data_IF_123901636103
#
_entry.id   IF_123901636103
#
_cell.length_a   1.000
_cell.length_b   1.000
_cell.length_c   1.000
_cell.angle_alpha   90.00
_cell.angle_beta   90.00
_cell.angle_gamma   90.00
#
_symmetry.space_group_name_H-M   'P 1'
#
loop_
_entity.id
_entity.type
_entity.pdbx_description
1 polymer ?
#
# COMPACT_ATOMS: atom_id res chain seq x y z
N UNK A 1 -5.84 -9.31 -11.23
CA UNK A 1 -7.46 -9.73 -10.87
C UNK A 1 -7.47 -8.69 -9.57
N UNK A 2 -8.40 -8.03 -9.48
CA UNK A 2 -8.96 -6.53 -8.23
C UNK A 2 -10.61 -7.45 -7.99
N UNK A 3 -10.37 -6.91 -6.74
CA UNK A 3 -11.51 -6.35 -5.75
C UNK A 3 -11.28 -5.85 -4.76
N UNK A 4 -13.20 -5.31 -3.84
CA UNK A 4 -12.75 -4.68 -2.91
C UNK A 4 -13.66 -5.68 -1.35
N UNK A 5 -13.01 -5.33 -0.32
CA UNK A 5 -13.63 -5.56 0.55
C UNK A 5 -13.97 -4.47 1.39
N UNK A 6 -15.10 -4.43 2.13
CA UNK A 6 -15.69 -3.85 3.12
C UNK A 6 -15.47 -3.98 4.17
N UNK A 7 -15.15 -3.41 5.50
CA UNK A 7 -14.42 -3.53 6.67
C UNK A 7 -14.80 -3.06 7.76
N UNK A 8 -15.56 -2.45 8.91
CA UNK A 8 -15.69 -1.70 9.81
C UNK A 8 -16.09 -0.04 8.98
N UNK A 9 -16.47 -0.41 7.84
CA UNK A 9 -16.84 0.99 6.87
C UNK A 9 -15.84 1.36 6.18
N UNK A 10 -14.63 0.70 6.42
CA UNK A 10 -13.83 1.05 5.26
C UNK A 10 -13.62 -0.04 4.04
N UNK A 11 -13.03 0.38 3.29
CA UNK A 11 -12.56 0.10 1.85
C UNK A 11 -11.45 -0.54 1.79
N UNK A 12 -11.14 -1.95 1.15
CA UNK A 12 -9.60 -2.69 1.52
C UNK A 12 -9.66 -3.04 -0.39
N UNK A 13 -9.05 -2.54 -0.94
CA UNK A 13 -8.50 -2.87 -2.68
C UNK A 13 -7.67 -4.00 -2.14
N UNK A 14 -8.31 -5.50 -2.92
CA UNK A 14 -7.41 -6.73 -2.98
C UNK A 14 -6.75 -6.81 -4.23
N UNK A 15 -5.14 -6.53 -4.61
CA UNK A 15 -4.94 -7.16 -5.89
C UNK A 15 -4.24 -8.08 -6.01
N UNK A 16 -4.22 -8.91 -6.92
CA UNK A 16 -3.43 -10.04 -7.47
C UNK A 16 -2.96 -9.91 -9.02
N UNK A 17 -1.29 -9.63 -9.14
CA UNK A 17 -0.48 -9.51 -10.38
C UNK A 17 0.18 -10.67 -10.51
N UNK A 18 1.08 -11.00 -11.90
CA UNK A 18 1.73 -11.92 -11.85
C UNK A 18 3.00 -10.87 -12.23
N UNK A 19 4.07 -11.61 -11.39
CA UNK A 19 5.36 -10.24 -11.85
C UNK A 19 6.39 -11.68 -12.37
N UNK A 20 6.98 -11.12 -13.70
CA UNK A 20 8.30 -11.71 -14.48
C UNK A 20 9.73 -11.61 -13.48
N UNK A 21 9.80 -10.33 -12.65
CA UNK A 21 10.53 -9.69 -11.82
C UNK A 21 10.87 -10.60 -10.49
N UNK A 22 12.06 -10.62 -9.97
CA UNK A 22 11.72 -10.64 -8.44
C UNK A 22 12.04 -9.25 -7.46
N UNK A 23 10.81 -8.42 -7.43
CA UNK A 23 10.31 -7.49 -6.94
C UNK A 23 10.50 -7.28 -5.43
N UNK A 24 11.27 -7.20 -4.83
CA UNK A 24 11.90 -7.05 -3.08
C UNK A 24 10.33 -6.21 -2.84
N UNK A 25 9.34 -6.82 -1.90
CA UNK A 25 8.39 -6.35 -1.39
C UNK A 25 9.37 -5.08 -0.52
N UNK A 26 8.71 -3.62 -0.65
CA UNK A 26 9.38 -2.47 0.14
C UNK A 26 8.31 -2.40 1.40
N UNK A 27 9.07 -2.59 2.79
CA UNK A 27 7.96 -1.73 3.69
C UNK A 27 9.10 -2.78 5.20
N UNK A 28 8.36 -2.75 5.85
CA UNK A 28 8.90 -3.78 7.26
C UNK A 28 8.26 -5.27 7.58
N UNK A 29 8.46 -6.58 7.13
CA UNK A 29 8.05 -7.75 8.05
C UNK A 29 7.09 -7.45 9.02
N UNK A 30 6.11 -7.51 9.15
CA UNK A 30 5.31 -7.54 9.95
C UNK A 30 4.70 -8.81 10.67
N UNK A 31 4.68 -9.99 10.08
CA UNK A 31 4.61 -11.13 9.87
C UNK A 31 5.14 -12.18 9.14
N UNK A 32 5.04 -13.14 9.51
CA UNK A 32 5.40 -14.54 8.58
C UNK A 32 4.11 -15.74 8.54
N UNK A 33 3.77 -15.86 7.57
CA UNK A 33 2.15 -17.01 7.62
C UNK A 33 2.90 -18.22 6.28
N UNK A 34 2.93 -19.47 7.04
CA UNK A 34 3.24 -20.53 6.01
C UNK A 34 4.27 -20.34 5.31
N UNK A 35 5.62 -19.49 5.66
CA UNK A 35 7.12 -19.30 5.06
C UNK A 35 6.73 -17.74 3.57
N UNK A 36 5.73 -17.43 3.73
CA UNK A 36 5.36 -16.51 3.27
C UNK A 36 5.45 -15.03 4.11
N UNK A 37 6.28 -14.08 3.86
CA UNK A 37 6.62 -13.00 4.49
C UNK A 37 5.43 -11.50 4.41
N UNK A 38 4.63 -11.47 4.98
CA UNK A 38 3.91 -9.86 5.02
C UNK A 38 4.66 -8.95 5.28
N UNK A 39 4.51 -8.15 4.19
CA UNK A 39 5.57 -6.65 4.04
C UNK A 39 4.55 -5.45 4.56
N UNK A 40 4.72 -4.84 5.23
CA UNK A 40 3.56 -3.78 5.36
C UNK A 40 4.41 -2.05 4.90
N UNK A 41 4.05 -1.28 4.58
CA UNK A 41 3.66 0.19 4.17
C UNK A 41 2.80 1.09 4.60
N UNK A 42 3.83 2.06 4.91
CA UNK A 42 2.36 3.48 5.45
C UNK A 42 3.33 4.94 4.81
N UNK A 43 2.49 5.11 4.01
CA UNK A 43 3.06 6.78 3.72
C UNK A 43 1.73 7.45 3.46
N UNK A 44 2.23 8.80 3.15
CA UNK A 44 0.67 9.78 2.58
C UNK A 44 1.39 9.93 1.42
N UNK A 45 0.60 9.82 0.82
CA UNK A 45 0.22 10.31 -0.47
C UNK A 45 -0.20 11.50 -0.71
N UNK A 46 0.73 12.36 -1.45
CA UNK A 46 0.07 14.08 -1.62
C UNK A 46 0.30 14.45 -3.63
N UNK A 47 -0.69 14.79 -3.99
CA UNK A 47 -0.99 14.39 -5.54
C UNK A 47 -0.92 16.17 -5.44
N UNK A 48 -0.39 16.43 -6.31
CA UNK A 48 -0.11 17.88 -7.15
C UNK A 48 0.19 18.12 -8.11
N UNK A 49 -0.07 19.27 -9.04
CA UNK A 49 0.15 19.67 -10.31
C UNK A 49 1.47 19.24 -10.87
N UNK A 50 1.60 19.36 -12.05
CA UNK A 50 3.32 19.73 -12.47
C UNK A 50 3.96 20.56 -12.35
N UNK A 51 3.42 22.24 -11.67
CA UNK A 51 4.14 22.79 -11.59
C UNK A 51 4.13 23.50 -10.15
N UNK A 52 3.85 22.25 -9.58
CA UNK A 52 4.03 22.90 -7.95
C UNK A 52 5.61 22.16 -7.16
N UNK A 53 6.13 23.67 -6.89
CA UNK A 53 7.48 23.38 -6.43
C UNK A 53 7.19 22.75 -4.59
N UNK A 54 8.37 21.96 -4.62
CA UNK A 54 8.08 21.39 -3.23
C UNK A 54 8.91 22.15 -2.46
N UNK A 55 8.36 22.62 -1.13
CA UNK A 55 8.83 23.31 0.10
C UNK A 55 10.11 22.56 0.28
N UNK A 56 10.86 23.04 1.50
CA UNK A 56 11.75 22.48 2.32
C UNK A 56 11.46 21.29 2.89
N UNK A 57 10.23 21.10 3.72
CA UNK A 57 9.56 20.30 4.34
C UNK A 57 8.91 19.04 3.57
N UNK A 58 8.71 19.30 2.16
CA UNK A 58 8.06 18.45 1.37
C UNK A 58 9.73 17.64 1.19
N UNK A 59 10.42 17.76 1.02
CA UNK A 59 11.99 17.59 0.33
C UNK A 59 12.68 16.23 1.78
N UNK A 60 12.08 17.01 3.17
CA UNK A 60 12.53 16.12 3.95
C UNK A 60 11.80 15.27 4.20
N UNK A 61 10.27 15.28 4.13
CA UNK A 61 9.24 14.40 4.80
C UNK A 61 9.23 13.17 3.18
N UNK A 62 9.73 13.83 2.22
CA UNK A 62 9.73 12.68 0.95
C UNK A 62 11.44 12.24 1.03
N UNK A 63 12.28 12.92 1.62
CA UNK A 63 13.37 11.79 1.71
C UNK A 63 13.53 10.52 2.76
N UNK A 64 12.35 10.84 3.97
CA UNK A 64 12.13 10.20 4.77
C UNK A 64 11.58 8.84 4.46
N UNK A 65 10.83 9.30 3.62
CA UNK A 65 10.00 7.98 2.88
C UNK A 65 8.28 8.35 3.61
N UNK A 66 8.23 8.96 4.42
CA UNK A 66 6.67 9.79 4.91
C UNK A 66 5.64 9.80 3.93
N UNK A 67 5.91 11.12 2.96
CA UNK A 67 5.70 11.63 2.01
C UNK A 67 6.07 11.15 0.84
N UNK A 68 5.15 10.77 -0.13
CA UNK A 68 5.13 10.17 -1.90
C UNK A 68 4.43 11.24 -2.45
N UNK A 69 5.29 11.97 -3.30
CA UNK A 69 4.20 12.83 -4.26
C UNK A 69 4.05 12.24 -5.54
N UNK A 70 2.45 12.39 -6.34
CA UNK A 70 2.22 11.42 -7.01
C UNK A 70 1.93 13.49 -7.80
N UNK A 71 2.32 13.52 -9.29
CA UNK A 71 1.82 14.31 -10.66
C UNK A 71 0.84 14.06 -10.88
N UNK A 72 0.09 14.72 -11.31
CA UNK A 72 -1.71 14.77 -11.81
C UNK A 72 -1.76 16.18 -12.63
N UNK A 73 -1.78 16.08 -13.65
CA UNK A 73 -1.94 17.78 -14.42
C UNK A 73 -2.95 18.14 -14.49
N UNK A 74 -4.52 17.29 -13.96
CA UNK A 74 -5.35 17.89 -13.78
C UNK A 74 -5.74 18.48 -12.35
N UNK A 75 -4.85 18.25 -11.79
CA UNK A 75 -4.84 18.89 -10.34
C UNK A 75 -4.95 19.68 -9.87
N UNK A 76 -6.43 20.30 -9.84
CA UNK A 76 -6.45 21.93 -9.93
C UNK A 76 -6.14 22.27 -7.88
N UNK A 77 -6.48 21.20 -7.51
CA UNK A 77 -6.12 21.57 -5.94
C UNK A 77 -5.11 20.15 -5.59
N UNK A 78 -4.10 20.67 -4.26
CA UNK A 78 -3.33 19.29 -3.56
C UNK A 78 -4.21 18.40 -3.40
N UNK A 79 -4.30 17.17 -3.09
CA UNK A 79 -5.35 15.91 -2.31
C UNK A 79 -3.87 15.41 -1.75
N UNK A 80 -4.34 15.01 -0.69
CA UNK A 80 -3.72 14.16 0.55
C UNK A 80 -4.21 12.71 1.33
N UNK A 81 -3.86 11.59 0.90
CA UNK A 81 -3.86 10.71 1.25
C UNK A 81 -3.31 9.39 2.16
N UNK A 82 -3.93 9.29 3.28
CA UNK A 82 -3.15 7.83 4.20
C UNK A 82 -3.34 6.51 3.29
N UNK A 83 -2.05 6.23 2.98
CA UNK A 83 -2.04 5.38 2.35
C UNK A 83 -1.05 3.46 3.19
N UNK A 84 -1.58 2.84 3.62
CA UNK A 84 -1.01 1.68 3.99
C UNK A 84 -1.60 0.26 2.94
N UNK A 85 -0.62 -0.68 2.84
CA UNK A 85 -0.95 -1.67 2.27
C UNK A 85 0.03 -3.00 3.12
N UNK A 86 -0.54 -3.99 3.31
CA UNK A 86 0.11 -5.47 3.42
C UNK A 86 0.45 -6.17 1.99
N UNK A 87 1.62 -6.25 1.82
CA UNK A 87 2.10 -7.02 0.57
C UNK A 87 2.82 -8.45 1.19
N UNK A 88 2.59 -9.25 -0.13
CA UNK A 88 3.37 -10.94 -0.34
C UNK A 88 3.32 -10.71 -1.49
N UNK A 89 4.75 -12.05 -1.72
CA UNK A 89 4.90 -13.00 -2.95
C UNK A 89 4.69 -14.27 -2.40
N UNK A 90 3.71 -14.63 -3.51
CA UNK A 90 4.01 -16.19 -3.63
C UNK A 90 3.93 -16.68 -5.09
N UNK A 91 4.70 -17.58 -5.66
CA UNK A 91 4.43 -18.38 -6.57
C UNK A 91 4.31 -17.34 -7.93
N UNK A 92 5.05 -16.76 -8.32
CA UNK A 92 5.47 -15.63 -8.60
C UNK A 92 3.99 -14.61 -8.82
N UNK A 93 3.18 -14.88 -8.21
CA UNK A 93 2.42 -13.79 -7.96
C UNK A 93 2.47 -12.43 -6.69
N UNK A 94 2.17 -11.43 -6.74
CA UNK A 94 2.75 -10.50 -5.92
C UNK A 94 0.92 -10.17 -5.30
N UNK A 95 0.55 -10.26 -4.35
CA UNK A 95 -0.83 -9.61 -4.00
C UNK A 95 -0.26 -8.44 -3.08
N UNK A 96 -1.29 -7.69 -2.57
CA UNK A 96 -1.46 -6.11 -2.17
C UNK A 96 -2.48 -6.55 -1.63
N UNK A 97 -3.21 -5.67 -0.56
CA UNK A 97 -4.29 -5.40 0.07
C UNK A 97 -4.15 -3.79 0.48
N UNK A 98 -4.27 -2.89 -0.07
CA UNK A 98 -4.35 -1.47 -0.63
C UNK A 98 -5.33 -0.88 0.31
N UNK A 99 -5.57 0.43 1.40
CA UNK A 99 -6.48 1.28 2.21
C UNK A 99 -5.61 2.49 1.78
N UNK A 100 -6.97 3.18 1.54
CA UNK A 100 -7.10 4.37 1.38
C UNK A 100 -7.63 5.30 2.11
N UNK A 101 -7.35 6.32 3.35
CA UNK A 101 -8.06 6.86 4.09
C UNK A 101 -8.70 6.22 4.72
N UNK A 102 -8.48 5.06 5.17
CA UNK A 102 -9.09 3.58 6.30
C UNK A 102 -8.60 3.69 7.77
N UNK A 103 -8.87 3.35 8.83
CA UNK A 103 -8.92 3.16 9.75
C UNK A 103 -7.98 1.74 10.64
N UNK A 104 -8.06 0.71 9.40
CA UNK A 104 -7.71 -0.75 10.13
C UNK A 104 -6.31 -0.29 10.33
N UNK A 105 -5.84 -0.94 11.40
CA UNK A 105 -4.93 -1.39 11.40
C UNK A 105 -3.72 -2.19 10.64
N UNK A 106 -2.25 -1.87 11.03
CA UNK A 106 -1.77 -3.18 10.10
C UNK A 106 -1.36 -4.37 10.35
N UNK A 107 -1.90 -4.56 11.71
CA UNK A 107 -3.01 -5.52 12.75
C UNK A 107 -3.84 -6.43 11.23
N UNK A 108 -4.56 -5.38 11.74
CA UNK A 108 -5.86 -6.13 10.99
C UNK A 108 -5.40 -6.91 9.63
N UNK A 109 -4.96 -5.31 8.83
CA UNK A 109 -4.95 -6.16 7.47
C UNK A 109 -3.94 -7.44 6.96
N UNK A 110 -2.83 -7.48 8.38
CA UNK A 110 -2.38 -8.51 8.03
C UNK A 110 -2.87 -9.89 8.30
N UNK A 111 -3.82 -9.39 9.17
CA UNK A 111 -4.82 -10.92 9.87
C UNK A 111 -5.97 -11.39 8.34
N UNK A 112 -6.22 -10.20 7.61
CA UNK A 112 -6.69 -10.49 6.35
C UNK A 112 -5.97 -10.97 5.76
N UNK A 113 -4.56 -10.49 5.21
CA UNK A 113 -3.62 -11.68 4.58
C UNK A 113 -3.26 -13.03 4.71
N UNK A 114 -3.66 -13.14 6.01
CA UNK A 114 -3.29 -14.98 6.84
C UNK A 114 -4.43 -15.55 6.18
N UNK A 115 -5.69 -14.67 6.40
CA UNK A 115 -7.10 -15.59 6.05
C UNK A 115 -6.68 -15.89 4.52
N UNK A 116 -6.22 -15.06 3.23
CA UNK A 116 -5.97 -15.94 2.08
C UNK A 116 -5.24 -16.49 1.54
N UNK A 117 -4.30 -15.88 2.22
CA UNK A 117 -2.80 -17.33 2.39
C UNK A 117 -3.46 -18.63 2.64
N UNK A 118 -4.31 -18.63 3.66
CA UNK A 118 -4.67 -20.13 4.37
C UNK A 118 -5.55 -20.73 3.42
N UNK A 119 -6.41 -19.80 3.38
CA UNK A 119 -8.16 -20.26 2.08
C UNK A 119 -7.85 -20.75 0.83
N UNK A 120 -6.14 -20.52 0.22
CA UNK A 120 -5.94 -21.25 -1.03
C UNK A 120 -5.34 -22.53 -0.88
N UNK A 121 -6.17 -23.18 -0.85
CA UNK A 121 -5.94 -24.60 -1.49
C UNK A 121 -5.73 -25.46 -2.54
#
# INVERSE_FOLDING_TARGET
MSFDYQKNGDVVSFEQQKFNSKLIPSGDIIATVNGTNLYYVHYINKVVSDDYELTEQDKKDQASGKLVFSYDDSASQIDVSQVQSVNWNKDDIQYDLLQIDGKLSAGELADMAKEVINNRR
#
